data_IF_205740046686
#
_entry.id   IF_205740046686
#
_cell.length_a   1.000
_cell.length_b   1.000
_cell.length_c   1.000
_cell.angle_alpha   90.00
_cell.angle_beta   90.00
_cell.angle_gamma   90.00
#
_symmetry.space_group_name_H-M   'P 1'
#
loop_
_entity.id
_entity.type
_entity.pdbx_description
1 polymer ?
#
# COMPACT_ATOMS: atom_id res chain seq x y z
N UNK A 1 22.78 11.53 -4.80
CA UNK A 1 21.68 10.87 -4.94
C UNK A 1 21.55 9.86 -6.03
N UNK A 2 21.75 8.33 -5.55
CA UNK A 2 22.10 7.27 -6.32
C UNK A 2 20.75 6.77 -6.45
N UNK A 3 20.09 6.09 -7.82
CA UNK A 3 18.98 5.74 -8.70
C UNK A 3 18.69 4.11 -8.19
N UNK A 4 18.20 3.58 -7.98
CA UNK A 4 17.97 2.10 -8.38
C UNK A 4 16.72 2.30 -8.90
N UNK A 5 16.99 1.94 -10.19
CA UNK A 5 15.93 1.86 -11.57
C UNK A 5 15.10 0.99 -11.71
N UNK A 6 15.44 -0.68 -11.05
CA UNK A 6 15.21 -1.66 -10.93
C UNK A 6 13.99 -1.11 -9.71
N UNK A 7 14.13 -0.53 -8.38
CA UNK A 7 12.71 -0.50 -6.95
C UNK A 7 12.29 0.62 -7.35
N UNK A 8 12.69 1.34 -8.30
CA UNK A 8 11.60 2.80 -8.87
C UNK A 8 10.67 1.84 -9.92
N UNK A 9 11.07 1.28 -11.01
CA UNK A 9 9.76 0.85 -11.58
C UNK A 9 9.19 -0.57 -10.90
N UNK A 10 9.56 -0.95 -9.82
CA UNK A 10 8.97 -2.09 -9.44
C UNK A 10 7.45 -1.53 -8.34
N UNK A 11 8.47 -0.64 -7.75
CA UNK A 11 7.67 0.79 -6.75
C UNK A 11 6.69 1.28 -7.83
N UNK A 12 6.83 1.69 -8.75
CA UNK A 12 5.70 2.24 -10.15
C UNK A 12 4.87 0.76 -10.14
N UNK A 13 4.97 0.22 -10.95
CA UNK A 13 4.12 -0.96 -10.96
C UNK A 13 3.24 -1.76 -9.85
N UNK A 14 3.83 -1.61 -8.49
CA UNK A 14 2.90 -2.27 -7.46
C UNK A 14 1.83 -1.14 -6.97
N UNK A 15 2.54 0.09 -7.47
CA UNK A 15 1.07 1.67 -6.94
C UNK A 15 0.35 1.43 -8.22
N UNK A 16 0.92 1.26 -9.24
CA UNK A 16 -0.20 1.00 -10.13
C UNK A 16 -1.50 0.02 -10.49
N UNK A 17 -0.77 -0.94 -9.95
CA UNK A 17 -1.93 -2.26 -9.34
C UNK A 17 -2.08 -1.93 -8.30
N UNK A 18 -1.91 -1.41 -7.18
CA UNK A 18 -2.17 -1.45 -6.32
C UNK A 18 -3.86 -0.29 -5.88
N UNK A 19 -3.81 0.61 -6.58
CA UNK A 19 -4.54 1.98 -7.45
C UNK A 19 -5.59 1.37 -7.99
N UNK A 20 -4.95 0.45 -9.25
CA UNK A 20 -5.92 -0.25 -9.89
C UNK A 20 -6.87 -0.94 -9.30
N UNK A 21 -6.03 -1.66 -8.25
CA UNK A 21 -7.48 -2.72 -7.65
C UNK A 21 -8.47 -1.71 -6.61
N UNK A 22 -8.02 -0.52 -6.03
CA UNK A 22 -9.26 0.36 -5.22
C UNK A 22 -10.04 0.91 -6.00
N UNK A 23 -10.16 1.21 -7.44
CA UNK A 23 -10.91 1.81 -8.40
C UNK A 23 -11.38 0.94 -8.89
N UNK A 24 -10.89 -0.61 -9.15
CA UNK A 24 -12.00 -1.92 -9.59
C UNK A 24 -12.87 -2.31 -8.16
N UNK A 25 -12.49 -2.06 -7.00
CA UNK A 25 -13.50 -1.98 -5.82
C UNK A 25 -14.64 -0.99 -5.79
N UNK A 26 -14.08 -0.09 -6.01
CA UNK A 26 -14.82 1.48 -6.25
C UNK A 26 -16.21 1.39 -7.15
N UNK A 27 -15.46 0.57 -8.01
CA UNK A 27 -16.57 0.66 -9.33
C UNK A 27 -17.69 -0.69 -9.28
N UNK A 28 -17.61 -1.20 -7.69
CA UNK A 28 -18.76 -2.48 -7.41
C UNK A 28 -17.87 -3.97 -7.71
N UNK A 29 -16.31 -3.77 -8.08
CA UNK A 29 -15.60 -5.44 -8.23
C UNK A 29 -15.32 -5.74 -7.00
N UNK A 30 -15.84 -7.02 -6.77
CA UNK A 30 -15.85 -7.98 -5.24
C UNK A 30 -14.49 -8.75 -5.42
N UNK A 31 -13.70 -9.22 -6.24
CA UNK A 31 -12.36 -9.77 -6.83
C UNK A 31 -11.53 -9.33 -5.47
N UNK A 32 -11.24 -10.42 -4.62
CA UNK A 32 -10.28 -10.56 -3.52
C UNK A 32 -11.00 -9.80 -2.03
N UNK A 33 -12.31 -9.31 -2.51
CA UNK A 33 -12.58 -8.24 -0.89
C UNK A 33 -12.80 -9.28 0.05
N UNK A 34 -13.18 -10.17 -0.52
CA UNK A 34 -13.51 -11.65 1.13
C UNK A 34 -12.12 -11.93 1.97
N UNK A 35 -11.04 -11.44 0.94
CA UNK A 35 -9.77 -11.44 1.55
C UNK A 35 -9.24 -10.44 2.47
N UNK A 36 -10.00 -9.62 2.45
CA UNK A 36 -10.03 -8.56 3.16
C UNK A 36 -10.36 -8.72 4.75
N UNK A 37 -11.48 -9.55 5.02
CA UNK A 37 -12.21 -9.74 5.81
C UNK A 37 -12.93 -8.53 6.37
N UNK A 38 -13.60 -9.08 8.05
CA UNK A 38 -14.01 -8.34 8.37
C UNK A 38 -14.69 -7.39 8.05
N UNK A 39 -15.21 -6.15 8.92
CA UNK A 39 -15.77 -4.55 8.41
C UNK A 39 -15.26 -3.87 6.76
N UNK A 40 -14.59 -4.22 6.15
CA UNK A 40 -14.30 -3.89 4.55
C UNK A 40 -15.32 -4.92 3.96
N UNK A 41 -15.32 -6.48 4.16
CA UNK A 41 -16.23 -7.15 3.19
C UNK A 41 -17.69 -6.94 3.30
N UNK A 42 -18.30 -6.38 4.58
CA UNK A 42 -19.21 -6.33 4.79
C UNK A 42 -19.61 -4.73 4.02
N UNK A 43 -18.96 -3.92 4.31
CA UNK A 43 -19.06 -2.46 3.79
C UNK A 43 -19.22 -2.89 2.02
N UNK A 44 -18.40 -4.06 1.48
CA UNK A 44 -18.71 -3.88 0.25
C UNK A 44 -19.89 -4.92 -0.31
N UNK A 45 -20.54 -5.75 0.37
CA UNK A 45 -21.81 -6.28 0.10
C UNK A 45 -22.55 -5.02 0.15
N UNK A 46 -22.77 -4.14 0.83
CA UNK A 46 -23.75 -3.60 1.05
C UNK A 46 -23.27 -1.57 0.75
N UNK A 47 -22.30 -0.98 -0.08
CA UNK A 47 -21.61 -0.15 0.03
C UNK A 47 -22.67 1.30 0.24
N UNK A 48 -21.94 2.09 1.62
CA UNK A 48 -22.64 3.35 1.52
C UNK A 48 -21.78 3.95 1.32
N UNK A 49 -22.88 5.35 0.32
CA UNK A 49 -21.72 6.01 -0.29
C UNK A 49 -20.49 7.17 -0.29
N UNK A 50 -20.16 6.93 1.27
CA UNK A 50 -19.49 7.91 1.90
C UNK A 50 -18.23 6.46 1.86
N UNK A 51 -18.64 5.34 1.95
CA UNK A 51 -17.30 4.17 1.81
C UNK A 51 -16.89 3.94 0.43
N UNK A 52 -17.74 4.11 -0.76
CA UNK A 52 -16.88 4.33 -1.95
C UNK A 52 -16.29 5.56 -2.08
N UNK A 53 -16.61 6.79 -1.61
CA UNK A 53 -15.74 7.51 -2.15
C UNK A 53 -14.44 7.65 -1.31
N UNK A 54 -14.39 7.04 -0.12
CA UNK A 54 -13.38 6.70 0.44
C UNK A 54 -12.41 5.81 -0.49
N UNK A 55 -12.63 4.81 -1.09
CA UNK A 55 -12.26 3.82 -1.67
C UNK A 55 -11.82 4.60 -3.02
N UNK A 56 -12.54 5.83 -3.49
CA UNK A 56 -11.83 6.38 -4.79
C UNK A 56 -10.56 7.29 -4.15
N UNK A 57 -11.02 8.20 -3.25
CA UNK A 57 -10.03 8.87 -3.05
C UNK A 57 -8.54 7.81 -2.30
N UNK A 58 -8.73 6.65 -2.09
CA UNK A 58 -7.56 5.67 -1.39
C UNK A 58 -6.88 5.63 -2.97
N UNK A 59 -7.46 5.14 -4.13
CA UNK A 59 -6.71 4.99 -5.36
C UNK A 59 -6.50 6.03 -5.87
N UNK A 60 -7.00 7.42 -5.53
CA UNK A 60 -6.35 8.54 -6.04
C UNK A 60 -4.83 8.55 -4.95
N UNK A 61 -4.82 8.62 -4.06
CA UNK A 61 -3.87 8.95 -2.88
C UNK A 61 -2.89 8.35 -3.54
N UNK A 62 -2.96 6.80 -3.59
CA UNK A 62 -2.12 5.89 -4.16
C UNK A 62 -1.25 6.41 -5.26
N UNK A 63 -2.01 7.12 -6.32
CA UNK A 63 -0.99 7.82 -7.60
C UNK A 63 -0.28 8.60 -6.99
N UNK A 64 -0.58 9.02 -6.16
CA UNK A 64 0.69 10.38 -5.55
C UNK A 64 2.23 9.88 -5.41
N UNK A 65 2.35 8.36 -5.19
CA UNK A 65 3.40 7.06 -4.72
C UNK A 65 3.76 7.18 -6.11
N UNK A 66 3.22 7.06 -7.37
CA UNK A 66 3.65 6.73 -8.67
C UNK A 66 4.44 8.40 -9.48
N UNK A 67 3.73 9.30 -8.64
CA UNK A 67 4.16 10.60 -9.12
C UNK A 67 5.35 10.97 -8.49
N UNK A 68 5.34 10.44 -7.25
CA UNK A 68 6.69 11.13 -6.69
C UNK A 68 8.04 9.86 -7.33
N UNK A 69 7.45 8.47 -7.47
CA UNK A 69 8.52 7.72 -8.15
C UNK A 69 8.78 8.17 -9.28
N UNK A 70 8.16 8.75 -10.48
CA UNK A 70 8.63 9.73 -11.94
C UNK A 70 8.99 10.71 -11.41
N UNK A 71 9.22 11.78 -10.11
CA UNK A 71 9.78 12.74 -9.69
C UNK A 71 11.49 12.53 -9.41
N UNK A 72 11.51 11.02 -8.46
CA UNK A 72 12.97 10.86 -8.72
C UNK A 72 13.32 10.76 -9.65
N UNK A 73 12.75 9.88 -11.25
CA UNK A 73 13.36 9.67 -12.17
C UNK A 73 13.80 10.87 -12.96
N UNK A 74 13.69 12.06 -12.74
CA UNK A 74 13.97 13.48 -13.58
C UNK A 74 15.14 13.92 -12.88
N UNK A 75 16.16 13.82 -12.99
CA UNK A 75 17.51 14.71 -13.13
C UNK A 75 17.19 16.27 -12.60
N UNK A 76 16.78 16.09 -11.39
CA UNK A 76 17.18 17.64 -10.78
C UNK A 76 18.28 18.80 -10.90
N UNK A 77 18.66 19.38 -11.57
CA UNK A 77 19.14 20.23 -10.98
C UNK A 77 19.57 20.96 -9.67
N UNK A 78 18.18 21.31 -8.91
CA UNK A 78 18.37 21.82 -7.52
C UNK A 78 18.19 21.12 -6.34
N UNK A 79 19.49 21.10 -5.76
CA UNK A 79 19.87 20.21 -4.52
C UNK A 79 18.95 19.89 -3.77
N UNK A 80 17.90 20.77 -3.06
CA UNK A 80 17.07 20.90 -2.47
C UNK A 80 15.89 20.48 -2.54
N UNK A 81 15.14 20.44 -4.09
CA UNK A 81 14.74 19.24 -4.51
C UNK A 81 14.94 17.63 -4.77
N UNK A 82 16.01 17.57 -4.38
CA UNK A 82 16.55 15.92 -4.78
C UNK A 82 16.90 15.85 -3.13
N UNK A 83 17.44 16.40 -1.96
CA UNK A 83 16.74 16.39 -1.05
C UNK A 83 15.32 15.93 -0.29
N UNK A 84 14.72 16.84 -0.79
CA UNK A 84 13.22 16.21 0.03
C UNK A 84 12.44 15.23 -0.58
N UNK A 85 12.87 14.94 -2.43
CA UNK A 85 12.78 13.74 -3.00
C UNK A 85 13.26 12.66 -2.17
N UNK A 86 14.62 12.71 -2.15
CA UNK A 86 14.96 11.45 -1.29
C UNK A 86 14.64 11.56 0.32
N UNK A 87 14.18 12.33 1.13
CA UNK A 87 13.32 12.17 2.24
C UNK A 87 12.28 11.43 2.00
N UNK A 88 11.21 12.28 1.44
CA UNK A 88 9.85 12.04 0.91
C UNK A 88 9.90 10.78 0.74
N UNK A 89 10.65 9.65 0.12
CA UNK A 89 10.27 8.86 -0.50
C UNK A 89 11.11 7.67 0.15
N UNK A 90 12.42 8.18 0.86
CA UNK A 90 12.33 7.01 2.42
C UNK A 90 11.29 7.00 3.66
N UNK A 91 10.65 8.30 3.65
CA UNK A 91 9.22 8.13 4.89
C UNK A 91 8.39 7.45 4.25
N UNK A 92 8.35 7.64 3.06
CA UNK A 92 7.13 6.65 2.55
C UNK A 92 7.69 5.11 2.48
N UNK A 93 8.60 5.17 2.29
CA UNK A 93 8.90 3.42 2.49
C UNK A 93 8.74 2.99 3.78
N UNK A 94 9.46 3.76 4.73
CA UNK A 94 9.41 3.03 6.08
C UNK A 94 8.03 3.26 6.36
N UNK A 95 7.11 3.93 6.07
CA UNK A 95 5.63 3.85 6.62
C UNK A 95 4.92 2.90 6.11
N UNK A 96 4.92 2.84 4.60
CA UNK A 96 4.50 1.52 3.74
C UNK A 96 4.84 0.09 4.49
N UNK A 97 6.46 0.11 4.52
CA UNK A 97 6.79 -1.08 5.50
C UNK A 97 5.95 -1.42 7.18
N UNK A 98 6.27 -0.07 7.83
CA UNK A 98 5.64 -0.50 9.31
C UNK A 98 4.30 -0.89 9.20
N UNK A 99 3.28 -0.07 7.93
CA UNK A 99 1.82 0.33 7.82
C UNK A 99 1.65 -2.05 8.03
N UNK A 100 2.08 -2.21 6.84
CA UNK A 100 1.97 -3.39 6.55
C UNK A 100 2.73 -4.84 7.86
N UNK A 101 4.23 -4.48 8.17
CA UNK A 101 4.32 -5.13 9.57
C UNK A 101 4.09 -5.11 10.54
N UNK A 102 3.18 -3.84 11.29
CA UNK A 102 2.08 -3.33 12.30
C UNK A 102 0.71 -4.55 12.44
N UNK A 103 0.16 -4.09 10.65
CA UNK A 103 -1.29 -5.01 11.06
C UNK A 103 -0.58 -6.71 10.76
N UNK A 104 0.38 -7.12 9.93
CA UNK A 104 1.16 -8.38 10.11
C UNK A 104 0.85 -8.92 11.47
N UNK A 105 1.80 -8.27 12.85
CA UNK A 105 1.73 -9.02 13.79
C UNK A 105 0.61 -8.26 14.41
N UNK A 106 -0.61 -7.58 14.44
CA UNK A 106 -1.75 -7.39 14.57
C UNK A 106 -2.87 -8.51 14.10
N UNK A 107 -2.74 -9.14 13.52
CA UNK A 107 -3.47 -10.11 12.57
C UNK A 107 -2.67 -11.47 12.88
N UNK A 108 -1.55 -12.00 12.88
CA UNK A 108 -0.60 -12.87 13.91
C UNK A 108 -1.11 -12.54 15.35
N UNK A 109 -1.07 -12.45 15.75
CA UNK A 109 -2.00 -12.04 17.52
C UNK A 109 -2.91 -12.33 17.83
N UNK A 110 -3.62 -11.84 16.71
CA UNK A 110 -5.40 -12.45 16.93
C UNK A 110 -5.50 -13.77 16.36
N UNK A 111 -4.61 -14.46 15.12
CA UNK A 111 -4.43 -15.78 15.06
C UNK A 111 -4.21 -16.68 16.15
N UNK A 112 -3.77 -16.28 17.50
CA UNK A 112 -3.04 -16.88 18.35
C UNK A 112 -4.20 -16.64 19.58
N UNK A 113 -5.52 -15.83 19.79
CA UNK A 113 -6.37 -15.68 20.62
C UNK A 113 -6.04 -14.55 21.47
N UNK A 114 -4.30 -13.76 21.10
CA UNK A 114 -4.28 -12.91 22.27
C UNK A 114 -4.60 -11.58 21.97
N UNK A 115 -5.50 -11.14 20.93
CA UNK A 115 -6.01 -10.05 20.90
C UNK A 115 -7.23 -10.13 20.04
N UNK A 116 -8.65 -9.40 20.49
CA UNK A 116 -9.52 -9.74 20.04
C UNK A 116 -9.63 -9.13 19.09
N UNK A 117 -9.87 -9.90 17.64
CA UNK A 117 -9.85 -9.07 16.26
C UNK A 117 -10.75 -9.77 15.20
N UNK A 118 -12.06 -9.45 14.79
CA UNK A 118 -12.96 -10.27 14.29
C UNK A 118 -12.65 -10.53 12.62
N UNK A 119 -11.35 -11.17 12.72
CA UNK A 119 -11.56 -12.26 11.35
C UNK A 119 -11.80 -13.10 10.96
N UNK A 120 -12.33 -13.56 9.47
CA UNK A 120 -12.40 -15.27 9.31
C UNK A 120 -11.13 -15.69 9.12
N UNK A 121 -11.17 -16.57 9.08
CA UNK A 121 -10.11 -18.03 8.67
C UNK A 121 -9.53 -17.82 7.51
N UNK A 122 -10.54 -17.46 6.26
CA UNK A 122 -10.13 -17.19 5.04
C UNK A 122 -8.83 -15.96 4.91
N UNK A 123 -9.92 -14.27 5.56
CA UNK A 123 -9.23 -13.40 5.46
C UNK A 123 -7.83 -13.50 6.29
N UNK A 124 -7.57 -13.98 7.24
CA UNK A 124 -6.30 -14.43 8.07
C UNK A 124 -5.68 -14.84 7.42
N UNK A 125 -5.45 -15.87 6.61
CA UNK A 125 -4.84 -16.68 6.03
C UNK A 125 -4.47 -15.30 4.58
N UNK A 126 -5.00 -15.01 4.03
CA UNK A 126 -4.72 -13.88 2.87
C UNK A 126 -4.28 -12.83 3.39
N UNK A 127 -4.58 -12.87 4.53
CA UNK A 127 -3.97 -11.14 5.04
C UNK A 127 -2.36 -11.47 5.16
N UNK A 128 -2.21 -12.59 5.91
CA UNK A 128 -0.57 -12.70 6.31
C UNK A 128 -0.07 -13.51 5.12
N UNK A 129 -0.27 -14.07 4.37
CA UNK A 129 0.37 -14.64 3.35
C UNK A 129 0.24 -13.57 1.85
N UNK A 130 -0.90 -12.68 1.60
CA UNK A 130 -0.79 -11.93 0.23
C UNK A 130 -0.70 -10.07 0.95
N UNK A 131 -1.78 -9.93 1.50
CA UNK A 131 -1.98 -8.12 1.71
C UNK A 131 -0.85 -7.51 2.84
N UNK A 132 -0.25 -8.02 3.49
CA UNK A 132 0.59 -7.23 4.73
C UNK A 132 1.89 -7.39 3.99
N UNK A 133 2.52 -8.97 3.15
CA UNK A 133 4.08 -9.15 2.61
C UNK A 133 3.70 -7.76 1.46
N UNK A 134 2.33 -7.49 0.78
CA UNK A 134 2.10 -7.03 -0.45
C UNK A 134 2.41 -5.69 -0.08
N UNK A 135 2.03 -5.00 1.18
CA UNK A 135 2.59 -3.85 1.46
C UNK A 135 3.75 -3.36 1.93
N UNK A 136 4.53 -4.46 3.11
CA UNK A 136 5.73 -4.19 3.14
C UNK A 136 6.97 -4.35 1.80
N UNK A 137 6.48 -5.16 0.77
CA UNK A 137 7.20 -4.78 -0.48
C UNK A 137 7.05 -3.68 -1.48
N UNK A 138 6.04 -2.75 -1.28
CA UNK A 138 5.71 -1.69 -1.86
C UNK A 138 6.78 -0.57 -0.50
N UNK A 139 6.73 -1.05 0.78
CA UNK A 139 7.73 -0.14 1.27
C UNK A 139 9.18 -0.84 0.85
N UNK A 140 9.69 -1.66 0.84
CA UNK A 140 10.79 -1.97 0.23
C UNK A 140 11.28 -1.27 -0.96
N UNK A 141 10.09 -1.14 -1.94
CA UNK A 141 10.60 -0.26 -3.17
C UNK A 141 11.14 1.19 -2.85
N UNK A 142 9.96 1.41 -2.07
CA UNK A 142 10.09 2.93 -1.99
C UNK A 142 11.77 3.42 -1.37
N UNK A 143 11.76 2.36 -0.31
CA UNK A 143 13.05 3.31 0.30
C UNK A 143 14.14 2.42 -0.46
N UNK A 144 14.39 1.56 -1.24
CA UNK A 144 15.91 1.37 -2.02
C UNK A 144 15.89 2.05 -3.38
N UNK A 145 14.24 2.53 -3.67
CA UNK A 145 14.58 3.56 -4.88
C UNK A 145 15.67 4.81 -4.96
N UNK A 146 15.96 5.09 -3.57
CA UNK A 146 17.36 5.80 -3.66
C UNK A 146 18.11 5.66 -2.47
N UNK A 147 19.71 6.18 -2.83
CA UNK A 147 20.70 5.87 -1.98
C UNK A 147 21.16 7.26 -1.85
N UNK A 148 21.74 7.62 -0.87
CA UNK A 148 23.04 8.42 -0.64
C UNK A 148 23.90 8.57 -1.52
#
# INVERSE_FOLDING_TARGET
MKRNYWSIVMGMVWTVLFAGMSFYWAMGGLLGVRSLGGSIYEMSLNPEPSFIVIIWLTGVFKLFGFVLLLMVLIKWHNITITKILYYLTKIAGVALFLYGLLNFITITLSAFDVLDFDLDSYATFWRLVFWEPFWMLGGIFYFFSVRK
#
